data_IF_379942907771
#
_entry.id   IF_379942907771
#
_cell.length_a   1.000
_cell.length_b   1.000
_cell.length_c   1.000
_cell.angle_alpha   90.00
_cell.angle_beta   90.00
_cell.angle_gamma   90.00
#
_symmetry.space_group_name_H-M   'P 1'
#
loop_
_entity.id
_entity.type
_entity.pdbx_description
1 polymer ?
#
# COMPACT_ATOMS: atom_id res chain seq x y z
N UNK A 1 -16.57 -24.53 -29.01
CA UNK A 1 -15.57 -25.32 -27.75
C UNK A 1 -14.51 -25.05 -28.18
N UNK A 2 -14.16 -23.57 -27.70
CA UNK A 2 -12.53 -23.42 -28.16
C UNK A 2 -11.82 -23.26 -26.60
N UNK A 3 -11.47 -24.11 -25.99
CA UNK A 3 -10.53 -24.52 -24.99
C UNK A 3 -9.36 -23.38 -25.47
N UNK A 4 -9.51 -22.13 -24.65
CA UNK A 4 -8.11 -21.47 -24.73
C UNK A 4 -7.49 -21.92 -23.85
N UNK A 5 -6.97 -22.68 -24.00
CA UNK A 5 -5.60 -23.36 -23.14
C UNK A 5 -4.52 -22.02 -23.43
N UNK A 6 -4.67 -21.54 -22.37
CA UNK A 6 -3.66 -20.52 -22.63
C UNK A 6 -2.30 -21.19 -22.36
N UNK A 7 -1.05 -20.22 -22.31
CA UNK A 7 0.23 -20.26 -22.35
C UNK A 7 0.66 -21.55 -21.29
N UNK A 8 0.77 -22.54 -22.10
CA UNK A 8 1.32 -24.38 -21.25
C UNK A 8 2.14 -24.31 -19.47
N UNK A 9 1.82 -23.41 -19.02
CA UNK A 9 2.15 -23.55 -17.63
C UNK A 9 0.65 -23.63 -17.05
N UNK A 10 -0.59 -23.94 -17.09
CA UNK A 10 -1.30 -23.96 -16.30
C UNK A 10 -2.08 -22.31 -15.47
N UNK A 11 -1.34 -21.34 -15.64
CA UNK A 11 -1.42 -20.05 -14.74
C UNK A 11 -2.72 -19.53 -15.56
N UNK A 12 -3.86 -18.87 -14.87
CA UNK A 12 -4.67 -18.05 -15.40
C UNK A 12 -4.37 -17.00 -15.68
N UNK A 13 -4.84 -15.81 -16.23
CA UNK A 13 -4.37 -14.42 -16.79
C UNK A 13 -4.09 -13.33 -15.96
N UNK A 14 -4.92 -14.12 -14.55
CA UNK A 14 -5.05 -13.14 -13.52
C UNK A 14 -3.85 -13.24 -12.29
N UNK A 15 -3.49 -15.18 -12.62
CA UNK A 15 -2.41 -15.19 -12.09
C UNK A 15 -1.32 -14.62 -12.47
N UNK A 16 -0.55 -13.85 -13.54
CA UNK A 16 0.04 -13.20 -14.42
C UNK A 16 0.14 -11.99 -13.57
N UNK A 17 -0.91 -11.03 -13.16
CA UNK A 17 -1.40 -9.76 -12.71
C UNK A 17 -0.50 -10.06 -11.13
N UNK A 18 -0.77 -10.90 -10.49
CA UNK A 18 -0.34 -11.21 -9.30
C UNK A 18 1.39 -11.45 -9.39
N UNK A 19 1.73 -12.29 -10.14
CA UNK A 19 2.89 -12.26 -10.43
C UNK A 19 3.98 -10.96 -10.72
N UNK A 20 3.10 -10.60 -11.73
CA UNK A 20 3.62 -8.75 -11.75
C UNK A 20 3.85 -8.44 -10.83
N UNK A 21 2.70 -8.21 -10.08
CA UNK A 21 2.78 -7.20 -8.90
C UNK A 21 3.72 -7.28 -7.59
N UNK A 22 4.05 -8.95 -7.42
CA UNK A 22 4.81 -9.11 -6.88
C UNK A 22 6.42 -9.27 -6.75
N UNK A 23 6.46 -8.90 -8.16
CA UNK A 23 7.79 -9.23 -9.00
C UNK A 23 8.51 -7.80 -8.63
N UNK A 24 7.36 -7.09 -9.74
CA UNK A 24 7.74 -5.50 -9.51
C UNK A 24 8.22 -5.15 -8.23
N UNK A 25 7.12 -5.25 -7.15
CA UNK A 25 7.26 -4.59 -5.51
C UNK A 25 8.39 -5.04 -4.93
N UNK A 26 8.89 -6.16 -5.55
CA UNK A 26 10.17 -6.54 -4.85
C UNK A 26 11.22 -6.24 -5.62
N UNK A 27 10.83 -6.55 -6.79
CA UNK A 27 12.61 -5.50 -7.20
C UNK A 27 12.41 -4.42 -6.96
N UNK A 28 11.65 -3.08 -6.71
CA UNK A 28 11.73 -2.07 -6.58
C UNK A 28 12.22 -2.11 -5.30
N UNK A 29 12.14 -2.33 -4.04
CA UNK A 29 12.50 -2.66 -2.48
C UNK A 29 14.29 -3.00 -2.77
N UNK A 30 14.15 -4.10 -3.59
CA UNK A 30 15.55 -4.18 -4.02
C UNK A 30 17.11 -3.43 -4.55
N UNK A 31 16.07 -2.41 -5.29
CA UNK A 31 16.92 -1.31 -5.41
C UNK A 31 16.81 -0.41 -4.18
N UNK A 32 16.07 0.04 -3.83
CA UNK A 32 15.92 1.05 -2.80
C UNK A 32 15.95 0.88 -1.31
N UNK A 33 15.85 -0.63 -1.08
CA UNK A 33 16.84 -1.31 0.47
C UNK A 33 15.43 -0.86 1.73
N UNK A 34 15.60 -1.73 2.23
CA UNK A 34 14.36 -2.17 3.55
C UNK A 34 14.38 -0.56 4.26
N UNK A 35 15.40 -0.01 4.68
CA UNK A 35 15.35 1.54 5.36
C UNK A 35 14.71 2.42 4.73
N UNK A 36 15.06 2.90 4.02
CA UNK A 36 14.46 3.79 2.96
C UNK A 36 13.09 3.45 2.60
N UNK A 37 12.45 2.14 2.86
CA UNK A 37 11.32 1.23 2.52
C UNK A 37 10.09 1.88 3.36
N UNK A 38 11.06 1.07 4.65
CA UNK A 38 9.99 1.16 5.71
C UNK A 38 10.31 2.83 6.58
N UNK A 39 11.27 3.58 5.93
CA UNK A 39 10.88 4.85 6.40
C UNK A 39 9.76 5.70 6.08
N UNK A 40 9.75 5.12 4.70
CA UNK A 40 8.60 5.99 3.84
C UNK A 40 7.37 5.85 4.03
N UNK A 41 7.18 4.43 4.69
CA UNK A 41 5.93 4.14 5.38
C UNK A 41 5.43 4.72 6.52
N UNK A 42 6.54 4.71 7.25
CA UNK A 42 6.34 5.66 9.10
C UNK A 42 6.26 6.86 8.42
N UNK A 43 7.13 7.73 7.52
CA UNK A 43 6.44 8.76 7.09
C UNK A 43 5.08 8.90 6.54
N UNK A 44 4.65 8.30 5.33
CA UNK A 44 3.32 8.29 5.11
C UNK A 44 2.53 8.52 6.44
N UNK A 45 2.58 6.97 7.56
CA UNK A 45 1.98 6.80 8.41
C UNK A 45 1.58 8.33 9.21
N UNK A 46 2.92 8.81 9.71
CA UNK A 46 2.94 9.98 10.05
C UNK A 46 2.58 11.15 9.90
N UNK A 47 2.47 11.25 8.76
CA UNK A 47 2.05 12.57 7.85
C UNK A 47 0.49 12.44 8.32
N UNK A 48 0.10 11.80 8.21
CA UNK A 48 -1.46 11.74 8.10
C UNK A 48 -2.23 11.76 9.68
N UNK A 49 -1.19 10.86 10.72
CA UNK A 49 -1.39 11.38 12.27
C UNK A 49 -1.04 12.60 12.38
N UNK A 50 0.04 13.10 11.85
CA UNK A 50 0.44 14.80 12.30
C UNK A 50 -0.57 15.35 11.48
N UNK A 51 -1.09 15.68 10.42
CA UNK A 51 -2.37 16.08 9.80
C UNK A 51 -3.92 15.80 10.54
N UNK A 52 -3.90 15.18 11.20
CA UNK A 52 -5.01 14.71 11.77
C UNK A 52 -4.97 15.36 13.01
N UNK A 53 -4.37 15.41 13.91
CA UNK A 53 -3.60 15.96 15.48
C UNK A 53 -3.71 17.07 15.39
N UNK A 54 -2.82 18.07 14.11
CA UNK A 54 -2.82 19.41 13.93
C UNK A 54 -3.49 20.06 13.63
N UNK A 55 -4.78 19.26 12.64
CA UNK A 55 -5.71 20.42 11.82
C UNK A 55 -6.41 20.95 12.73
N UNK A 56 -7.04 21.00 13.66
CA UNK A 56 -7.98 22.12 14.54
C UNK A 56 -6.63 23.59 14.24
N UNK A 57 -5.76 23.17 15.70
CA UNK A 57 -4.89 24.14 14.92
C UNK A 57 -4.56 24.78 13.62
N UNK A 58 -4.66 24.23 12.73
CA UNK A 58 -3.85 24.85 11.28
C UNK A 58 -5.19 25.44 10.47
N UNK A 59 -6.21 24.88 10.82
CA UNK A 59 -7.62 25.29 10.42
C UNK A 59 -7.56 26.37 10.77
N UNK A 60 -7.58 27.24 12.67
CA UNK A 60 -7.94 28.36 12.70
C UNK A 60 -6.73 29.41 12.32
N UNK A 61 -5.49 29.03 12.46
CA UNK A 61 -4.95 29.65 11.50
C UNK A 61 -4.89 29.98 10.18
N UNK A 62 -5.79 29.44 9.64
CA UNK A 62 -6.67 29.49 7.61
C UNK A 62 -7.58 30.09 7.82
N UNK A 63 -8.49 30.93 9.26
CA UNK A 63 -9.97 31.71 8.94
C UNK A 63 -9.83 32.71 8.56
N UNK A 64 -8.64 33.21 8.50
CA UNK A 64 -8.83 34.82 7.65
C UNK A 64 -8.14 34.87 6.39
N UNK A 65 -8.01 33.84 5.77
CA UNK A 65 -8.03 33.39 4.48
C UNK A 65 -8.27 32.86 3.79
N UNK A 66 -9.35 31.65 4.25
CA UNK A 66 -10.23 30.86 3.89
C UNK A 66 -11.69 30.73 4.49
N UNK A 67 -12.76 31.45 3.76
CA UNK A 67 -13.76 31.69 4.60
C UNK A 67 -14.73 30.53 4.51
N UNK A 68 -14.23 29.78 3.36
CA UNK A 68 -15.15 28.66 3.77
C UNK A 68 -14.69 27.59 3.91
N UNK A 69 -15.67 26.96 5.11
CA UNK A 69 -14.99 25.83 6.01
C UNK A 69 -14.44 24.55 5.87
N UNK A 70 -14.64 24.13 4.49
CA UNK A 70 -14.63 22.67 3.99
C UNK A 70 -13.37 23.04 3.04
N UNK A 71 -13.25 24.27 2.50
CA UNK A 71 -12.34 24.35 1.78
C UNK A 71 -10.83 24.58 2.75
N UNK A 72 -11.14 25.28 3.57
CA UNK A 72 -9.97 25.53 5.10
C UNK A 72 -9.65 24.51 5.11
N UNK A 73 -10.69 23.29 5.55
CA UNK A 73 -9.96 22.34 6.95
C UNK A 73 -9.71 21.31 5.39
N UNK A 74 -9.84 21.30 4.38
CA UNK A 74 -9.05 20.40 2.82
C UNK A 74 -7.87 20.71 3.30
N UNK A 75 -7.68 22.18 2.97
CA UNK A 75 -6.62 23.22 3.11
C UNK A 75 -5.16 22.82 3.83
N UNK A 76 -5.42 22.61 5.44
CA UNK A 76 -4.94 22.53 6.61
C UNK A 76 -4.67 21.32 6.49
N UNK A 77 -5.42 20.07 6.35
CA UNK A 77 -5.00 19.18 6.14
C UNK A 77 -3.66 18.50 5.12
N UNK A 78 -4.26 19.14 4.08
CA UNK A 78 -3.02 18.96 2.99
C UNK A 78 -1.96 19.81 3.18
N UNK A 79 -2.12 20.81 4.03
CA UNK A 79 -1.07 21.74 4.04
C UNK A 79 0.30 20.77 4.94
N UNK A 80 -0.54 19.98 5.91
CA UNK A 80 0.43 19.68 7.24
C UNK A 80 0.50 18.65 6.53
N UNK A 81 -0.28 17.67 5.64
CA UNK A 81 0.38 15.89 5.64
C UNK A 81 1.87 16.44 4.05
N UNK A 82 1.40 17.25 3.76
CA UNK A 82 2.11 17.80 2.55
C UNK A 82 3.89 18.36 3.23
N UNK A 83 3.48 19.16 4.19
CA UNK A 83 4.83 19.54 4.59
C UNK A 83 5.42 18.44 5.88
N UNK A 84 4.74 17.69 6.31
CA UNK A 84 5.40 16.05 7.04
C UNK A 84 5.89 15.28 6.38
N UNK A 85 5.45 14.90 4.76
CA UNK A 85 5.86 14.43 4.01
C UNK A 85 7.34 14.58 3.62
N UNK A 86 6.93 16.27 3.13
CA UNK A 86 9.07 16.66 2.60
C UNK A 86 9.85 16.63 3.43
N UNK A 87 9.56 16.91 4.81
CA UNK A 87 10.43 16.62 6.23
C UNK A 87 10.94 15.04 6.41
N UNK A 88 9.78 14.33 5.98
CA UNK A 88 9.96 12.70 5.89
C UNK A 88 11.37 12.07 4.99
N UNK A 89 10.82 13.26 3.72
CA UNK A 89 11.69 12.82 2.32
C UNK A 89 12.99 13.26 2.69
N UNK A 90 13.08 13.95 2.97
CA UNK A 90 14.73 15.09 3.38
C UNK A 90 15.54 13.93 4.69
N UNK A 91 14.91 13.26 5.62
CA UNK A 91 14.82 12.42 6.34
C UNK A 91 15.47 11.37 5.84
N UNK A 92 14.84 10.57 4.49
CA UNK A 92 15.09 9.40 4.25
C UNK A 92 16.30 9.44 3.48
N UNK A 93 16.64 11.17 2.92
CA UNK A 93 18.28 11.15 1.86
C UNK A 93 19.02 11.50 2.55
N UNK A 94 18.83 11.57 3.48
CA UNK A 94 19.96 11.81 5.01
C UNK A 94 19.93 10.48 5.32
N UNK A 95 19.30 9.66 5.61
CA UNK A 95 19.73 8.64 6.31
C UNK A 95 20.10 7.23 5.13
N UNK A 96 19.40 7.39 3.88
CA UNK A 96 19.80 6.80 2.56
C UNK A 96 21.41 7.16 2.62
N UNK A 97 22.08 8.35 2.36
CA UNK A 97 23.51 8.37 2.34
C UNK A 97 24.40 8.04 3.50
N UNK A 98 23.76 8.10 4.79
CA UNK A 98 24.57 7.12 5.91
C UNK A 98 24.49 5.47 5.17
N UNK A 99 23.71 5.03 4.90
CA UNK A 99 23.73 3.50 4.59
C UNK A 99 24.52 3.41 4.03
N UNK A 100 24.71 4.17 2.53
CA UNK A 100 25.34 3.84 1.57
C UNK A 100 27.41 3.96 1.98
N UNK A 101 27.10 4.98 2.89
CA UNK A 101 28.63 4.91 3.38
C UNK A 101 29.34 4.02 4.13
N UNK A 102 28.39 3.06 5.08
CA UNK A 102 28.39 2.16 6.27
C UNK A 102 28.44 0.68 5.82
N UNK A 103 28.46 1.13 4.43
CA UNK A 103 28.77 -0.43 3.50
C UNK A 103 27.62 -1.24 4.11
N UNK A 104 26.29 -1.37 4.84
CA UNK A 104 25.15 -1.57 5.15
C UNK A 104 24.26 -2.15 3.92
N UNK A 105 24.96 -1.92 2.52
CA UNK A 105 23.63 -1.92 1.38
C UNK A 105 23.60 -2.91 0.99
N UNK A 106 24.05 -4.24 1.32
CA UNK A 106 23.92 -5.47 0.90
C UNK A 106 23.08 -6.11 1.53
N UNK A 107 22.97 -6.05 2.77
CA UNK A 107 21.95 -6.77 3.89
C UNK A 107 21.18 -5.74 3.78
N UNK A 108 20.63 -4.84 3.89
CA UNK A 108 19.38 -3.74 3.50
C UNK A 108 18.59 -4.07 2.53
N UNK A 109 19.11 -4.12 1.36
CA UNK A 109 18.72 -4.75 0.19
C UNK A 109 18.10 -6.39 -0.24
N UNK A 110 18.53 -7.49 0.29
CA UNK A 110 18.31 -8.08 0.98
C UNK A 110 17.01 -8.23 1.77
N UNK A 111 16.97 -7.84 3.42
CA UNK A 111 15.88 -7.17 3.68
C UNK A 111 14.89 -6.74 3.00
N UNK A 112 14.97 -5.58 2.34
CA UNK A 112 14.10 -4.61 1.31
C UNK A 112 13.40 -5.63 0.38
N UNK A 113 14.00 -7.10 -0.95
CA UNK A 113 13.23 -8.11 -0.96
C UNK A 113 12.02 -8.60 -0.13
N UNK A 114 12.28 -8.76 1.13
CA UNK A 114 11.62 -10.09 2.02
C UNK A 114 10.43 -8.86 2.11
N UNK A 115 10.68 -7.57 2.25
CA UNK A 115 10.01 -6.43 3.05
C UNK A 115 8.89 -5.53 1.65
N UNK A 116 9.93 -6.36 0.30
CA UNK A 116 8.90 -5.89 -0.84
C UNK A 116 8.05 -6.67 -1.53
N UNK A 117 8.40 -7.72 -1.34
CA UNK A 117 7.45 -9.36 -1.14
C UNK A 117 6.21 -9.47 -0.31
N UNK A 118 6.60 -8.89 0.60
CA UNK A 118 5.70 -8.80 1.99
C UNK A 118 4.46 -7.93 1.42
N UNK A 119 4.77 -6.14 1.10
CA UNK A 119 4.15 -5.49 0.42
C UNK A 119 3.02 -5.79 -0.71
N UNK A 120 3.99 -6.10 -1.76
CA UNK A 120 3.58 -6.39 -2.81
C UNK A 120 2.09 -8.09 -2.65
N UNK A 121 2.10 -8.80 -1.25
CA UNK A 121 1.34 -9.97 -1.21
C UNK A 121 -0.10 -8.70 -0.29
N UNK A 122 0.52 -7.78 0.92
CA UNK A 122 -0.45 -7.23 1.08
C UNK A 122 -1.61 -6.17 0.05
N UNK A 123 -0.72 -5.91 -1.15
CA UNK A 123 -1.54 -5.25 -2.37
C UNK A 123 -2.03 -6.27 -3.29
N UNK A 124 -1.75 -7.16 -3.26
CA UNK A 124 -2.42 -8.62 -4.25
C UNK A 124 -4.13 -8.28 -3.38
N UNK A 125 -3.66 -8.82 -1.88
CA UNK A 125 -4.81 -9.05 -0.42
C UNK A 125 -5.81 -8.11 -0.67
N UNK A 126 -5.34 -6.90 -0.64
CA UNK A 126 -6.65 -5.56 -0.83
C UNK A 126 -7.08 -5.51 -2.09
N UNK A 127 -6.09 -6.11 -3.09
CA UNK A 127 -6.84 -5.97 -4.80
C UNK A 127 -8.19 -7.03 -4.59
N UNK A 128 -7.71 -8.08 -4.36
CA UNK A 128 -8.78 -9.24 -4.06
C UNK A 128 -9.91 -9.06 -3.47
N UNK A 129 -9.60 -8.33 -2.11
CA UNK A 129 -10.47 -8.54 -1.22
C UNK A 129 -11.80 -6.53 -1.43
N UNK A 130 -11.21 -5.99 -2.46
CA UNK A 130 -12.14 -5.08 -3.51
C UNK A 130 -12.93 -5.91 -4.20
N UNK A 131 -12.04 -6.55 -4.98
CA UNK A 131 -12.57 -7.33 -5.76
C UNK A 131 -14.09 -7.77 -5.40
N UNK A 132 -13.66 -8.90 -4.71
CA UNK A 132 -14.66 -9.50 -3.98
C UNK A 132 -15.80 -8.54 -3.35
N UNK A 133 -15.94 -7.23 -3.73
CA UNK A 133 -17.37 -5.91 -3.73
C UNK A 133 -17.51 -6.21 -4.27
N UNK A 134 -17.43 -6.65 -5.45
CA UNK A 134 -17.82 -6.63 -6.85
C UNK A 134 -18.07 -7.95 -8.04
N UNK A 135 -18.97 -7.66 -8.78
CA UNK A 135 -19.16 -9.15 -9.28
C UNK A 135 -18.10 -9.64 -10.34
N UNK A 136 -17.07 -8.88 -10.56
CA UNK A 136 -16.04 -9.39 -11.45
C UNK A 136 -15.44 -11.01 -10.90
N UNK A 137 -16.06 -10.97 -9.26
CA UNK A 137 -15.25 -12.56 -9.18
C UNK A 137 -16.12 -13.35 -9.72
N UNK A 138 -17.30 -13.47 -9.91
CA UNK A 138 -17.92 -14.39 -10.97
C UNK A 138 -17.50 -15.24 -12.09
N UNK A 139 -16.30 -14.47 -12.86
CA UNK A 139 -15.96 -13.94 -14.15
C UNK A 139 -14.80 -15.39 -14.15
N UNK A 140 -14.82 -16.14 -15.71
CA UNK A 140 -14.08 -17.30 -15.72
C UNK A 140 -12.34 -16.91 -15.19
N UNK A 141 -11.84 -15.68 -15.76
CA UNK A 141 -10.79 -15.12 -15.51
C UNK A 141 -9.75 -14.96 -13.85
N UNK A 142 -11.05 -15.01 -12.99
CA UNK A 142 -10.93 -15.08 -11.91
C UNK A 142 -11.02 -16.40 -11.50
N UNK A 143 -11.91 -17.06 -11.48
CA UNK A 143 -11.85 -18.45 -10.63
C UNK A 143 -10.84 -19.42 -11.56
N UNK A 144 -10.71 -19.19 -12.90
CA UNK A 144 -9.34 -20.12 -12.72
C UNK A 144 -7.65 -19.54 -11.95
N UNK A 145 -8.09 -18.99 -11.55
CA UNK A 145 -6.52 -17.77 -11.39
C UNK A 145 -6.10 -18.71 -9.80
N UNK A 146 -5.27 -19.66 -9.29
CA UNK A 146 -5.06 -20.68 -8.39
C UNK A 146 -4.34 -19.84 -7.30
N UNK A 147 -3.68 -19.05 -7.90
CA UNK A 147 -3.18 -18.38 -6.68
C UNK A 147 -4.16 -17.11 -6.05
N UNK A 148 -5.43 -16.38 -6.98
CA UNK A 148 -6.23 -15.70 -6.31
C UNK A 148 -7.16 -16.26 -4.88
N UNK A 149 -7.28 -17.68 -4.99
CA UNK A 149 -7.62 -18.61 -4.15
C UNK A 149 -7.01 -18.75 -2.33
N UNK A 150 -5.85 -18.26 -2.81
CA UNK A 150 -4.87 -18.47 -1.47
C UNK A 150 -4.92 -16.80 -0.82
N UNK A 151 -4.73 -15.82 -1.77
CA UNK A 151 -4.85 -15.05 -1.04
C UNK A 151 -6.38 -14.35 -0.74
N UNK A 152 -7.68 -14.41 -1.15
CA UNK A 152 -8.97 -14.67 -0.74
C UNK A 152 -8.81 -15.00 0.51
N UNK A 153 -8.40 -16.15 0.69
CA UNK A 153 -8.35 -17.50 2.31
C UNK A 153 -7.51 -16.04 3.18
N UNK A 154 -6.35 -15.04 3.14
CA UNK A 154 -6.42 -14.24 3.61
C UNK A 154 -6.41 -13.37 3.81
N UNK A 155 -7.64 -12.49 2.71
CA UNK A 155 -8.11 -11.40 2.61
C UNK A 155 -9.19 -11.40 3.60
N UNK A 156 -10.24 -12.96 3.28
CA UNK A 156 -10.92 -13.35 4.27
C UNK A 156 -10.94 -13.45 5.57
N UNK A 157 -9.68 -13.98 6.19
CA UNK A 157 -9.43 -13.38 7.29
C UNK A 157 -9.05 -12.41 7.96
N UNK A 158 -8.65 -11.32 6.78
CA UNK A 158 -7.82 -10.10 7.50
C UNK A 158 -9.12 -8.99 7.69
N UNK A 159 -10.46 -9.73 6.78
CA UNK A 159 -11.76 -8.84 7.23
C UNK A 159 -12.58 -9.31 8.60
N UNK A 160 -12.57 -10.49 8.63
CA UNK A 160 -13.08 -10.96 10.01
C UNK A 160 -12.29 -10.39 10.67
N UNK A 161 -10.92 -10.17 11.39
CA UNK A 161 -10.52 -9.72 12.14
C UNK A 161 -10.37 -7.91 12.35
N UNK A 162 -11.22 -7.74 11.16
CA UNK A 162 -11.75 -6.18 11.04
C UNK A 162 -12.90 -5.99 11.40
N UNK A 163 -13.45 -6.77 11.46
CA UNK A 163 -15.69 -7.02 11.30
C UNK A 163 -15.44 -7.26 13.08
N UNK A 164 -13.92 -8.16 13.57
CA UNK A 164 -14.25 -8.16 15.26
C UNK A 164 -14.03 -6.83 15.77
N UNK A 165 -12.94 -5.99 15.50
CA UNK A 165 -12.44 -5.17 16.21
C UNK A 165 -13.42 -3.58 15.60
N UNK A 166 -15.12 -4.02 15.73
CA UNK A 166 -15.99 -3.04 15.18
C UNK A 166 -15.98 -1.96 14.13
N UNK A 167 -15.11 -2.62 12.97
CA UNK A 167 -15.34 -2.14 11.83
C UNK A 167 -16.19 -2.84 11.17
N UNK A 168 -17.52 -2.44 10.90
CA UNK A 168 -18.76 -2.73 9.58
C UNK A 168 -18.24 -2.64 8.50
N UNK A 169 -17.71 -3.87 7.79
CA UNK A 169 -17.26 -3.80 6.72
C UNK A 169 -19.01 -3.95 5.93
N UNK A 170 -19.18 -3.34 4.59
CA UNK A 170 -20.63 -3.59 3.77
C UNK A 170 -20.08 -5.22 3.34
N UNK A 171 -20.24 -5.89 3.74
CA UNK A 171 -20.32 -7.21 3.04
C UNK A 171 -21.83 -7.79 2.87
N UNK A 172 -22.00 -7.76 1.88
CA UNK A 172 -23.45 -8.45 1.57
C UNK A 172 -23.37 -10.18 1.03
#
# INVERSE_FOLDING_TARGET
MTEQVGPGWGLAPFDWVIIVILTVSTLMSLRRGFLKEALSLVTWIGAFVIARQFHGPMDQLLETQIIDSLMRSIAAFTALFLCTLLVGAAFGFLLGALIDATGLSSTDRVLGMVFGFARGALIVTVVIGLLNLTPLVNDTWYNRSTMAVHFETVAQWALEQLSASGFKAPIK
#
